data_IF_553053259671
#
_entry.id   IF_553053259671
#
_cell.length_a   1.000
_cell.length_b   1.000
_cell.length_c   1.000
_cell.angle_alpha   90.00
_cell.angle_beta   90.00
_cell.angle_gamma   90.00
#
_symmetry.space_group_name_H-M   'P 1'
#
loop_
_entity.id
_entity.type
_entity.pdbx_description
1 polymer ?
#
# COMPACT_ATOMS: atom_id res chain seq x y z
N UNK A 1 6.75 -0.39 -11.47
CA UNK A 1 5.61 -1.10 -11.76
C UNK A 1 4.81 0.53 -12.51
N UNK A 2 3.82 0.00 -13.52
CA UNK A 2 3.14 0.93 -14.00
C UNK A 2 1.38 1.34 -13.52
N UNK A 3 0.57 2.61 -13.50
CA UNK A 3 -0.32 3.20 -13.13
C UNK A 3 -1.23 1.91 -12.83
N UNK A 4 -0.99 1.31 -14.93
CA UNK A 4 -2.24 0.31 -15.06
C UNK A 4 -2.31 -0.89 -14.04
N UNK A 5 -0.82 -1.40 -13.89
CA UNK A 5 -0.56 -2.68 -12.83
C UNK A 5 -1.06 -2.30 -11.58
N UNK A 6 -0.65 -1.11 -10.80
CA UNK A 6 -1.46 -0.20 -9.86
C UNK A 6 -2.73 -0.20 -9.50
N UNK A 7 -3.31 0.19 -10.22
CA UNK A 7 -5.57 -0.02 -10.51
C UNK A 7 -5.49 -1.55 -10.49
N UNK A 8 -5.18 -2.72 -11.20
CA UNK A 8 -5.40 -3.62 -11.56
C UNK A 8 -4.98 -4.23 -9.72
N UNK A 9 -4.31 -4.37 -9.38
CA UNK A 9 -3.69 -4.70 -8.03
C UNK A 9 -4.10 -4.43 -6.89
N UNK A 10 -5.04 -2.79 -7.13
CA UNK A 10 -5.88 -1.97 -5.88
C UNK A 10 -7.24 -2.90 -6.33
N UNK A 11 -7.70 -3.25 -7.29
CA UNK A 11 -8.78 -3.67 -7.99
C UNK A 11 -8.99 -5.05 -7.03
N UNK A 12 -8.02 -5.79 -7.41
CA UNK A 12 -8.03 -7.38 -7.35
C UNK A 12 -8.11 -7.61 -5.28
N UNK A 13 -7.58 -6.31 -4.64
CA UNK A 13 -7.38 -6.39 -3.50
C UNK A 13 -8.27 -6.27 -2.74
N UNK A 14 -9.18 -5.19 -3.50
CA UNK A 14 -10.40 -4.39 -3.05
C UNK A 14 -11.77 -5.13 -3.30
N UNK A 15 -11.93 -6.09 -4.09
CA UNK A 15 -12.32 -6.46 -4.66
C UNK A 15 -13.58 -5.50 -5.85
N UNK A 16 -12.97 -4.37 -5.93
CA UNK A 16 -13.53 -3.32 -6.91
C UNK A 16 -12.99 -3.47 -8.16
N UNK A 17 -13.87 -2.25 -9.20
CA UNK A 17 -13.64 -2.41 -10.82
C UNK A 17 -12.25 -1.90 -10.74
N UNK A 18 -11.39 -1.87 -11.64
CA UNK A 18 -10.51 -0.98 -12.26
C UNK A 18 -10.68 0.18 -12.57
N UNK A 19 -12.25 0.60 -13.25
CA UNK A 19 -12.61 1.52 -13.74
C UNK A 19 -13.36 2.54 -12.10
N UNK A 20 -13.70 1.76 -11.17
CA UNK A 20 -13.75 2.20 -10.20
C UNK A 20 -12.59 2.64 -9.42
N UNK A 21 -11.64 2.35 -9.53
CA UNK A 21 -10.25 2.38 -8.80
C UNK A 21 -10.07 3.54 -9.71
N UNK A 22 -9.56 3.93 -10.75
CA UNK A 22 -9.63 5.09 -11.69
C UNK A 22 -9.96 6.08 -11.71
N UNK A 23 -11.55 5.99 -10.88
CA UNK A 23 -12.09 7.17 -10.47
C UNK A 23 -11.99 7.78 -8.97
N UNK A 24 -11.70 6.78 -8.38
CA UNK A 24 -10.88 7.37 -6.76
C UNK A 24 -9.68 7.87 -6.64
N UNK A 25 -8.90 7.52 -7.97
CA UNK A 25 -7.77 8.86 -7.99
C UNK A 25 -5.95 8.34 -7.33
N UNK A 26 -6.41 6.58 -7.46
CA UNK A 26 -4.76 6.32 -7.21
C UNK A 26 -3.59 7.01 -8.33
N UNK A 27 -2.99 7.45 -7.50
CA UNK A 27 -1.90 7.69 -8.52
C UNK A 27 0.14 7.13 -8.25
N UNK A 28 0.76 7.04 -9.06
CA UNK A 28 1.54 6.60 -8.84
C UNK A 28 2.72 7.88 -8.97
N UNK A 29 3.10 8.53 -7.82
CA UNK A 29 3.57 9.69 -7.74
C UNK A 29 5.42 9.37 -8.70
N UNK A 30 5.22 10.42 -9.50
CA UNK A 30 6.49 10.36 -10.19
C UNK A 30 7.34 10.98 -9.28
N UNK A 31 8.69 10.02 -8.98
CA UNK A 31 10.18 10.50 -7.86
C UNK A 31 10.44 11.96 -8.38
N UNK A 32 10.24 12.44 -9.64
CA UNK A 32 10.54 13.59 -10.09
C UNK A 32 9.32 14.60 -9.70
N UNK A 33 7.77 14.46 -9.20
CA UNK A 33 7.36 15.15 -8.67
C UNK A 33 6.70 15.54 -7.59
N UNK A 34 7.78 16.40 -6.63
CA UNK A 34 7.25 16.68 -4.97
C UNK A 34 6.21 16.36 -4.69
N UNK A 35 5.57 15.83 -4.57
CA UNK A 35 4.02 15.20 -3.89
C UNK A 35 4.28 15.48 -2.48
N UNK A 36 3.78 16.68 -1.94
CA UNK A 36 3.83 16.92 -0.15
C UNK A 36 2.49 15.93 0.12
N UNK A 37 3.15 14.75 0.76
CA UNK A 37 2.64 13.85 1.35
C UNK A 37 1.31 14.39 2.65
N UNK A 38 1.99 15.73 3.05
CA UNK A 38 1.24 16.84 4.21
C UNK A 38 0.22 17.64 3.99
N UNK A 39 0.30 17.79 2.62
CA UNK A 39 -0.15 18.70 1.86
C UNK A 39 -1.76 18.28 1.75
N UNK A 40 -2.45 19.82 2.36
CA UNK A 40 -4.13 19.53 3.06
C UNK A 40 -4.33 19.38 1.70
N UNK A 41 -4.01 19.57 0.18
CA UNK A 41 -4.61 19.66 -1.41
C UNK A 41 -4.78 17.95 -1.33
N UNK A 42 -4.67 16.98 -1.37
CA UNK A 42 -4.42 15.44 -1.43
C UNK A 42 -4.99 14.52 -0.02
N UNK A 43 -5.15 15.52 0.97
CA UNK A 43 -6.21 15.15 1.81
C UNK A 43 -5.63 13.50 2.41
N UNK A 44 -7.07 13.13 3.27
CA UNK A 44 -6.22 11.51 3.82
C UNK A 44 -5.88 10.51 3.06
N UNK A 45 -6.01 10.49 1.67
CA UNK A 45 -5.78 9.31 0.26
C UNK A 45 -3.83 9.60 -0.25
N UNK A 46 -3.62 10.30 0.64
CA UNK A 46 -1.82 9.78 0.41
C UNK A 46 -1.48 8.87 1.41
N UNK A 47 -0.48 7.64 0.56
CA UNK A 47 -0.03 6.86 1.72
C UNK A 47 1.58 7.02 1.23
N UNK A 48 2.25 6.73 2.44
CA UNK A 48 3.61 6.54 1.94
C UNK A 48 3.82 4.60 2.08
N UNK A 49 4.15 4.39 1.47
CA UNK A 49 5.10 2.86 0.80
C UNK A 49 5.94 2.42 1.89
N UNK A 50 6.61 3.26 2.11
CA UNK A 50 7.96 2.92 2.90
C UNK A 50 7.62 2.89 4.19
N UNK A 51 6.47 3.95 4.98
CA UNK A 51 6.15 3.68 6.27
C UNK A 51 5.20 2.78 6.78
N UNK A 52 4.34 2.84 5.61
CA UNK A 52 3.10 1.54 5.32
C UNK A 52 3.85 -0.12 5.65
N UNK A 53 5.06 -0.13 4.66
CA UNK A 53 6.15 -1.56 4.72
C UNK A 53 6.84 -1.61 6.31
N UNK A 54 7.39 -0.31 6.72
CA UNK A 54 8.02 -0.18 7.98
C UNK A 54 6.75 -0.94 9.28
N UNK A 55 5.72 -0.26 9.54
CA UNK A 55 4.71 -0.99 10.02
C UNK A 55 4.12 -2.50 10.28
N UNK A 56 4.62 -2.62 8.81
CA UNK A 56 3.86 -4.05 8.14
C UNK A 56 5.21 -5.14 8.78
N UNK A 57 6.17 -5.02 8.96
CA UNK A 57 7.54 -5.56 9.73
C UNK A 57 7.48 -5.48 10.72
N UNK A 58 7.05 -4.25 12.00
CA UNK A 58 7.36 -4.54 12.87
C UNK A 58 6.12 -5.22 13.41
N UNK A 59 4.95 -5.20 12.62
CA UNK A 59 3.72 -5.69 12.83
C UNK A 59 3.60 -7.33 13.24
N UNK A 60 4.88 -7.63 12.25
CA UNK A 60 4.93 -9.53 11.67
C UNK A 60 6.58 -9.44 12.96
N UNK A 61 6.24 -9.20 14.06
CA UNK A 61 7.35 -9.64 15.18
C UNK A 61 6.31 -11.24 15.13
N UNK A 62 7.46 -11.83 14.80
CA UNK A 62 7.55 -13.48 14.29
C UNK A 62 8.03 -13.73 15.64
N UNK A 63 7.19 -14.38 16.14
CA UNK A 63 6.81 -15.31 17.71
C UNK A 63 7.75 -16.18 16.76
N UNK A 64 8.59 -16.64 16.73
CA UNK A 64 9.01 -18.26 16.38
C UNK A 64 8.51 -19.12 17.03
N UNK A 65 7.34 -19.88 16.17
CA UNK A 65 6.35 -20.71 17.16
C UNK A 65 7.18 -21.68 17.54
N UNK A 66 6.89 -22.12 18.39
CA UNK A 66 7.08 -23.45 19.35
C UNK A 66 7.62 -24.68 18.35
N UNK A 67 8.90 -25.39 18.58
CA UNK A 67 8.54 -26.64 18.69
C UNK A 67 8.02 -27.51 18.86
N UNK A 68 7.35 -28.23 18.68
CA UNK A 68 6.55 -29.71 19.31
C UNK A 68 7.88 -30.20 20.10
N UNK A 69 8.35 -30.29 21.04
CA UNK A 69 9.37 -31.21 21.79
C UNK A 69 8.52 -32.83 21.76
N UNK A 70 8.97 -33.47 21.04
CA UNK A 70 8.65 -35.05 20.18
C UNK A 70 9.31 -35.53 21.86
N UNK A 71 7.92 -36.59 22.54
CA UNK A 71 8.01 -37.24 23.41
C UNK A 71 9.34 -38.86 23.15
#
# INVERSE_FOLDING_TARGET
>A
MKQADLNRAVAHATGETVSTIKRLGFLLADPADSLDPDSEEYGPHVIDWDELQAQRIDGDTWEPQHEPAVA
#
